data_IF_768661958805
#
_entry.id   IF_768661958805
#
_cell.length_a   1.000
_cell.length_b   1.000
_cell.length_c   1.000
_cell.angle_alpha   90.00
_cell.angle_beta   90.00
_cell.angle_gamma   90.00
#
_symmetry.space_group_name_H-M   'P 1'
#
loop_
_entity.id
_entity.type
_entity.pdbx_description
1 polymer ?
#
# COMPACT_ATOMS: atom_id res chain seq x y z
N UNK A 1 41.29 25.72 -26.20
CA UNK A 1 40.14 25.07 -26.70
C UNK A 1 39.74 23.64 -25.99
N UNK A 2 40.50 22.71 -26.44
CA UNK A 2 40.02 21.59 -25.78
C UNK A 2 39.83 20.87 -24.91
N UNK A 3 40.76 21.44 -23.37
CA UNK A 3 40.82 21.22 -22.53
C UNK A 3 39.23 21.71 -21.59
N UNK A 4 38.35 23.13 -22.17
CA UNK A 4 37.16 23.34 -21.97
C UNK A 4 36.26 22.55 -22.70
N UNK A 5 36.41 21.95 -23.79
CA UNK A 5 35.22 20.83 -23.78
C UNK A 5 35.38 19.69 -22.91
N UNK A 6 36.55 18.89 -22.77
CA UNK A 6 36.84 18.02 -21.98
C UNK A 6 36.12 18.24 -20.44
N UNK A 7 36.35 19.23 -19.79
CA UNK A 7 35.88 19.72 -18.47
C UNK A 7 34.03 19.79 -18.61
N UNK A 8 33.71 20.28 -19.70
CA UNK A 8 32.19 20.43 -19.86
C UNK A 8 31.62 19.20 -20.12
N UNK A 9 32.09 18.41 -20.95
CA UNK A 9 31.51 16.99 -20.83
C UNK A 9 31.94 16.38 -18.99
N UNK A 10 32.82 16.52 -18.54
CA UNK A 10 32.93 15.57 -16.95
C UNK A 10 31.58 16.36 -16.11
N UNK A 11 31.62 17.67 -16.50
CA UNK A 11 30.38 18.65 -15.53
C UNK A 11 29.39 18.22 -16.20
N UNK A 12 28.74 17.72 -17.30
CA UNK A 12 27.24 17.27 -17.70
C UNK A 12 27.19 15.75 -17.64
N UNK A 13 28.74 15.05 -16.88
CA UNK A 13 28.37 13.42 -16.75
C UNK A 13 28.07 13.68 -14.89
N UNK A 14 28.22 14.63 -14.04
CA UNK A 14 28.45 14.92 -12.62
C UNK A 14 26.47 14.92 -12.45
N UNK A 15 25.65 15.27 -13.72
CA UNK A 15 24.35 16.25 -13.28
C UNK A 15 23.58 14.18 -13.42
N UNK A 16 24.15 12.97 -12.73
CA UNK A 16 23.26 11.74 -13.35
C UNK A 16 22.65 12.45 -11.86
N UNK A 17 21.27 13.14 -11.31
CA UNK A 17 20.23 13.09 -10.42
C UNK A 17 20.39 11.71 -10.75
N UNK A 18 20.00 10.66 -9.54
CA UNK A 18 19.72 9.52 -8.60
C UNK A 18 18.36 9.94 -8.39
N UNK A 19 17.28 9.67 -8.82
CA UNK A 19 15.73 9.88 -8.80
C UNK A 19 15.36 8.77 -8.13
N UNK A 20 15.55 9.37 -6.77
CA UNK A 20 14.46 8.36 -5.81
C UNK A 20 13.35 8.38 -6.12
N UNK A 21 12.79 7.39 -6.81
CA UNK A 21 11.13 7.50 -7.20
C UNK A 21 9.84 6.73 -6.18
N UNK A 22 9.53 8.17 -5.64
CA UNK A 22 8.42 8.30 -4.67
C UNK A 22 6.81 8.26 -5.75
N UNK A 23 5.95 7.60 -5.53
CA UNK A 23 4.94 7.15 -5.90
C UNK A 23 3.80 8.39 -5.47
N UNK A 24 2.99 8.76 -6.29
CA UNK A 24 1.81 9.76 -6.21
C UNK A 24 0.54 9.43 -6.71
N UNK A 25 -0.49 8.40 -5.98
CA UNK A 25 -1.68 8.15 -6.67
C UNK A 25 -2.53 9.24 -6.37
N UNK A 26 -3.64 9.63 -7.30
CA UNK A 26 -4.39 10.64 -7.86
C UNK A 26 -4.01 11.81 -7.14
N UNK A 27 -2.48 12.34 -7.02
CA UNK A 27 -2.36 13.25 -6.94
C UNK A 27 -1.25 13.82 -7.42
N UNK A 28 -0.39 15.24 -7.63
CA UNK A 28 0.78 15.77 -8.87
C UNK A 28 1.83 15.53 -7.92
N UNK A 29 1.80 15.19 -6.79
CA UNK A 29 3.07 15.22 -5.77
C UNK A 29 2.81 14.57 -4.64
N UNK A 30 3.57 13.84 -3.99
CA UNK A 30 3.85 13.38 -2.69
C UNK A 30 3.75 14.68 -2.04
N UNK A 31 3.45 13.99 -0.56
CA UNK A 31 3.11 14.47 0.67
C UNK A 31 4.85 14.18 1.65
N UNK A 32 5.55 15.20 2.33
CA UNK A 32 6.93 15.25 2.81
C UNK A 32 8.02 14.18 2.13
N UNK A 33 9.11 14.45 2.36
CA UNK A 33 10.24 14.05 2.33
C UNK A 33 10.28 12.19 2.98
N UNK A 34 9.62 12.06 3.47
CA UNK A 34 9.94 10.41 3.61
C UNK A 34 8.86 9.91 3.31
N UNK A 35 8.39 9.39 2.30
CA UNK A 35 7.10 8.97 1.52
C UNK A 35 7.84 8.14 0.16
N UNK A 36 7.20 6.71 0.14
CA UNK A 36 7.15 6.27 -0.76
C UNK A 36 6.63 6.08 -1.99
N UNK A 37 5.15 5.75 -1.11
CA UNK A 37 4.10 6.24 -1.80
C UNK A 37 2.61 7.16 -0.98
N UNK A 38 2.05 7.96 -1.77
CA UNK A 38 1.19 8.61 -1.50
C UNK A 38 0.18 8.53 -2.14
N UNK A 39 -1.16 8.65 -1.72
CA UNK A 39 -2.73 8.63 -1.79
C UNK A 39 -3.04 10.35 -2.06
N UNK A 40 -4.36 10.46 -2.75
CA UNK A 40 -5.10 11.56 -2.57
C UNK A 40 -5.85 11.49 -1.46
N UNK A 41 -5.48 12.62 -0.82
CA UNK A 41 -5.36 13.10 0.61
C UNK A 41 -6.78 15.06 0.32
N UNK A 42 -7.94 14.63 -0.51
CA UNK A 42 -8.27 16.05 -0.86
C UNK A 42 -9.55 16.00 0.33
N UNK A 43 -10.69 17.16 0.49
CA UNK A 43 -11.68 16.67 1.35
C UNK A 43 -12.29 16.36 0.62
N UNK A 44 -13.21 14.90 1.22
CA UNK A 44 -13.60 14.51 0.65
C UNK A 44 -13.40 13.33 -0.47
N UNK A 45 -12.36 13.07 0.22
CA UNK A 45 -11.94 11.74 -0.68
C UNK A 45 -12.60 10.58 0.03
N UNK A 46 -13.12 9.41 -0.32
CA UNK A 46 -13.89 8.41 -0.68
C UNK A 46 -12.75 6.72 -0.79
N UNK A 47 -11.45 7.48 -1.48
CA UNK A 47 -10.94 6.24 -2.51
C UNK A 47 -9.87 5.49 -1.43
N UNK A 48 -9.94 4.59 -0.76
CA UNK A 48 -9.18 3.44 0.17
C UNK A 48 -8.17 2.56 -0.67
N UNK A 49 -7.52 1.95 0.20
CA UNK A 49 -6.87 0.72 -0.80
C UNK A 49 -7.97 -0.59 -0.62
N UNK A 50 -7.93 -1.77 -1.87
CA UNK A 50 -8.38 -2.90 -2.01
C UNK A 50 -7.34 -3.81 -1.31
N UNK A 51 -6.99 -4.66 0.06
CA UNK A 51 -6.39 -5.61 -0.11
C UNK A 51 -6.90 -6.83 -1.22
N UNK A 52 -5.49 -7.82 -1.34
CA UNK A 52 -5.85 -8.72 -1.87
C UNK A 52 -6.35 -9.84 -1.29
N UNK A 53 -7.71 -10.19 -1.93
CA UNK A 53 -8.73 -10.85 -1.07
C UNK A 53 -7.95 -12.55 -1.44
N UNK A 54 -7.58 -13.27 0.10
CA UNK A 54 -7.00 -14.72 -0.39
C UNK A 54 -7.26 -15.73 0.56
N UNK A 55 -7.59 -17.05 -0.40
CA UNK A 55 -8.19 -18.40 0.73
C UNK A 55 -6.96 -18.84 1.26
N UNK A 56 -7.22 -18.31 2.38
CA UNK A 56 -5.32 -18.79 3.61
C UNK A 56 -4.58 -17.59 3.20
N UNK A 57 -3.37 -17.79 3.45
CA UNK A 57 -2.39 -17.56 3.78
C UNK A 57 -1.76 -17.94 2.36
N UNK A 58 -0.84 -16.25 2.16
CA UNK A 58 0.14 -16.34 0.95
C UNK A 58 1.10 -17.68 0.81
N UNK A 59 1.17 -17.89 -0.10
CA UNK A 59 2.61 -19.13 -0.15
C UNK A 59 3.67 -18.16 -0.33
N UNK A 60 5.01 -18.55 -0.07
CA UNK A 60 5.81 -17.55 -0.16
C UNK A 60 6.53 -17.21 1.18
N UNK A 61 7.88 -16.38 1.62
CA UNK A 61 8.58 -15.64 2.53
C UNK A 61 6.83 -14.96 3.33
N UNK A 62 6.33 -14.97 4.18
CA UNK A 62 6.22 -13.99 5.34
C UNK A 62 6.80 -12.88 5.68
N UNK A 63 6.55 -11.48 4.91
CA UNK A 63 7.60 -10.83 6.13
C UNK A 63 6.41 -9.46 6.34
N UNK A 64 7.13 -9.56 7.47
CA UNK A 64 6.01 -8.39 8.77
C UNK A 64 5.76 -7.32 7.67
N UNK A 65 4.24 -6.85 7.87
CA UNK A 65 3.27 -5.70 7.49
C UNK A 65 2.30 -6.21 6.34
N UNK A 66 2.75 -8.17 5.88
CA UNK A 66 2.03 -8.06 5.00
C UNK A 66 0.00 -8.13 5.40
N UNK A 67 -0.77 -7.09 4.66
CA UNK A 67 -1.92 -7.61 4.56
C UNK A 67 -2.98 -8.32 3.75
N UNK A 68 -3.35 -8.97 4.19
CA UNK A 68 -4.76 -9.55 3.29
C UNK A 68 -6.40 -9.32 3.97
N UNK A 69 -6.76 -9.68 3.16
CA UNK A 69 -8.48 -9.90 3.23
C UNK A 69 -8.71 -11.84 2.72
N UNK A 70 -8.59 -12.36 4.50
CA UNK A 70 -8.62 -14.23 3.88
C UNK A 70 -9.88 -13.95 3.51
N UNK A 71 -10.74 -14.71 2.80
CA UNK A 71 -11.98 -15.38 2.59
C UNK A 71 -11.99 -16.31 3.04
N UNK A 72 -11.44 -17.20 3.81
CA UNK A 72 -11.53 -18.64 4.77
C UNK A 72 -12.84 -18.11 5.79
N UNK A 73 -11.99 -17.06 6.55
CA UNK A 73 -12.83 -16.93 7.72
C UNK A 73 -13.42 -15.69 7.63
N UNK A 74 -13.53 -15.07 6.67
CA UNK A 74 -14.00 -13.20 6.43
C UNK A 74 -12.88 -12.33 6.91
N UNK A 75 -11.70 -12.33 7.14
CA UNK A 75 -10.93 -11.08 8.18
C UNK A 75 -10.12 -10.52 7.33
N UNK A 76 -10.17 -8.94 7.67
CA UNK A 76 -8.80 -8.65 7.03
C UNK A 76 -7.19 -9.04 8.42
N UNK A 77 -6.39 -9.41 7.59
CA UNK A 77 -5.56 -9.77 8.71
C UNK A 77 -4.39 -8.61 8.02
N UNK A 78 -3.35 -9.30 9.33
CA UNK A 78 -2.04 -8.77 9.17
C UNK A 78 -1.24 -9.58 9.76
N UNK A 79 0.43 -9.68 8.91
CA UNK A 79 1.21 -10.13 9.44
C UNK A 79 2.09 -9.36 10.12
N UNK A 80 2.50 -9.54 11.27
CA UNK A 80 3.50 -8.78 12.39
C UNK A 80 3.34 -9.87 13.70
N UNK A 81 5.06 -9.97 13.64
CA UNK A 81 5.96 -10.30 14.42
C UNK A 81 5.80 -11.73 14.83
N UNK A 82 6.29 -12.54 13.02
CA UNK A 82 6.05 -13.06 12.85
C UNK A 82 4.40 -14.31 13.39
N UNK A 83 3.47 -13.71 13.18
CA UNK A 83 1.96 -14.10 13.40
C UNK A 83 1.27 -13.41 13.04
N UNK A 84 -0.40 -14.29 12.40
CA UNK A 84 -1.22 -13.75 11.74
C UNK A 84 -1.76 -12.81 12.88
N UNK A 85 -2.33 -11.59 12.88
CA UNK A 85 -3.38 -10.93 14.03
C UNK A 85 -4.20 -10.54 12.73
N UNK A 86 -5.78 -10.71 13.51
CA UNK A 86 -6.93 -10.27 12.80
C UNK A 86 -6.98 -9.18 13.08
N UNK A 87 -7.29 -8.03 12.36
CA UNK A 87 -7.92 -6.66 12.16
C UNK A 87 -9.01 -6.55 12.22
N UNK A 88 -10.47 -7.49 12.15
CA UNK A 88 -11.75 -7.47 12.41
C UNK A 88 -11.87 -9.28 12.65
N UNK A 89 -13.07 -8.68 12.96
CA UNK A 89 -14.06 -9.98 13.43
C UNK A 89 -14.52 -10.48 11.83
N UNK A 90 -15.68 -11.66 12.03
CA UNK A 90 -15.96 -11.87 10.32
C UNK A 90 -17.17 -11.29 9.55
N UNK A 91 -16.49 -10.86 8.94
CA UNK A 91 -16.99 -9.95 7.63
C UNK A 91 -18.26 -10.51 6.78
N UNK A 92 -18.46 -10.21 5.45
CA UNK A 92 -18.83 -10.70 4.53
C UNK A 92 -17.55 -10.81 3.17
N UNK A 93 -17.55 -12.19 2.89
CA UNK A 93 -16.72 -11.71 1.44
C UNK A 93 -18.12 -11.75 -0.30
N UNK A 94 -19.20 -12.03 0.14
CA UNK A 94 -19.90 -12.46 -0.99
C UNK A 94 -19.75 -11.70 -2.48
N UNK A 95 -19.18 -10.77 -2.32
CA UNK A 95 -19.15 -9.59 -3.56
C UNK A 95 -17.98 -9.56 -3.82
N UNK A 96 -16.85 -10.42 -2.95
CA UNK A 96 -15.92 -10.66 -3.65
C UNK A 96 -15.63 -11.61 -5.23
N UNK A 97 -14.86 -10.94 -5.94
CA UNK A 97 -14.96 -12.18 -7.53
C UNK A 97 -13.37 -12.51 -7.39
N UNK A 98 -13.33 -13.90 -7.31
CA UNK A 98 -12.70 -14.98 -7.28
C UNK A 98 -11.32 -15.09 -8.12
N UNK A 99 -10.06 -14.55 -8.49
CA UNK A 99 -9.43 -15.25 -9.53
C UNK A 99 -8.69 -16.11 -9.17
N UNK A 100 -9.03 -17.36 -10.09
CA UNK A 100 -8.15 -18.78 -9.87
C UNK A 100 -7.67 -18.84 -11.26
N UNK A 101 -6.78 -17.39 -11.42
CA UNK A 101 -5.91 -17.79 -12.44
C UNK A 101 -4.51 -18.32 -11.80
N UNK A 102 -3.92 -18.43 -12.43
CA UNK A 102 -2.29 -18.72 -11.53
C UNK A 102 -1.50 -17.74 -11.47
N UNK A 103 -1.07 -17.45 -10.21
CA UNK A 103 -0.42 -16.44 -9.87
C UNK A 103 0.88 -16.28 -11.05
N UNK A 104 1.14 -15.77 -11.84
CA UNK A 104 2.85 -15.83 -12.46
C UNK A 104 3.39 -14.27 -12.53
N UNK A 105 4.42 -14.40 -12.76
CA UNK A 105 5.33 -12.70 -12.47
C UNK A 105 6.06 -12.46 -11.72
N UNK A 106 7.04 -11.52 -11.06
CA UNK A 106 7.21 -11.41 -9.44
C UNK A 106 6.14 -9.50 -9.40
N UNK A 107 5.53 -9.34 -8.23
CA UNK A 107 5.10 -7.97 -7.82
C UNK A 107 6.27 -6.91 -7.87
N UNK A 108 5.36 -5.96 -7.79
CA UNK A 108 6.05 -4.37 -7.98
C UNK A 108 6.29 -3.91 -6.92
N UNK A 109 7.62 -3.72 -6.64
CA UNK A 109 8.55 -3.02 -5.87
C UNK A 109 8.64 -1.43 -5.79
N UNK A 110 8.33 -0.93 -4.82
CA UNK A 110 8.13 0.58 -4.64
C UNK A 110 9.44 1.25 -3.51
N UNK A 111 10.22 2.03 -4.02
CA UNK A 111 11.26 2.79 -3.21
C UNK A 111 12.67 1.63 -3.46
N UNK A 112 13.21 0.63 -3.46
CA UNK A 112 14.29 -0.23 -4.19
C UNK A 112 14.60 -0.73 -4.96
N UNK A 113 15.33 -0.89 -5.48
CA UNK A 113 15.75 -1.61 -6.95
C UNK A 113 15.84 -3.26 -6.68
N UNK A 114 15.28 -3.70 -5.84
CA UNK A 114 15.05 -5.33 -5.08
C UNK A 114 14.51 -5.21 -3.20
N UNK A 115 14.25 -6.33 -3.56
CA UNK A 115 13.40 -6.79 -2.04
C UNK A 115 13.74 -8.34 -2.04
N UNK A 116 13.86 -9.13 -0.60
CA UNK A 116 13.60 -10.47 -0.56
C UNK A 116 12.14 -10.52 -0.10
N UNK A 117 11.25 -9.85 0.55
CA UNK A 117 9.97 -10.03 0.25
C UNK A 117 8.97 -10.35 -1.01
N UNK A 118 8.26 -11.26 -0.46
CA UNK A 118 7.34 -11.97 -1.79
C UNK A 118 6.06 -11.68 -1.70
N UNK A 119 5.65 -10.76 -2.39
CA UNK A 119 4.39 -9.78 -2.59
C UNK A 119 4.27 -9.34 -3.76
N UNK A 120 3.22 -8.70 -3.22
CA UNK A 120 2.31 -8.36 -5.36
C UNK A 120 2.52 -7.04 -5.12
N UNK A 121 2.71 -6.39 -4.26
CA UNK A 121 3.13 -4.94 -4.09
C UNK A 121 4.00 -4.41 -2.54
N UNK A 122 5.14 -4.54 -2.94
CA UNK A 122 6.44 -4.59 -1.97
C UNK A 122 6.71 -2.80 -1.37
N UNK A 123 6.72 -2.41 -0.44
CA UNK A 123 7.26 -1.30 -0.06
C UNK A 123 8.18 -1.65 0.58
N UNK A 124 9.64 -1.52 -0.54
CA UNK A 124 11.20 -1.13 0.11
C UNK A 124 11.78 -0.19 0.59
N UNK A 125 11.88 0.46 1.95
CA UNK A 125 12.57 1.65 1.87
C UNK A 125 12.90 1.44 3.33
N UNK A 126 14.92 1.86 4.08
CA UNK A 126 14.98 2.09 4.86
C UNK A 126 14.30 3.66 6.01
N UNK A 127 13.48 4.25 4.74
CA UNK A 127 13.34 5.36 5.79
C UNK A 127 12.03 6.56 5.33
N UNK A 128 11.96 5.46 4.23
CA UNK A 128 10.37 6.42 3.86
C UNK A 128 9.25 5.12 4.11
N UNK A 129 7.92 5.83 4.36
CA UNK A 129 7.05 4.84 4.66
C UNK A 129 5.96 5.36 4.00
N UNK A 130 4.63 4.54 3.33
CA UNK A 130 3.51 4.92 2.87
C UNK A 130 2.51 5.77 3.77
N UNK A 131 2.20 7.16 2.95
CA UNK A 131 0.67 7.51 3.56
C UNK A 131 0.02 6.94 3.07
N UNK A 132 -1.34 6.31 4.36
CA UNK A 132 -2.75 5.63 3.54
C UNK A 132 -3.14 6.86 3.35
N UNK A 133 -4.32 6.08 2.43
CA UNK A 133 -5.40 6.83 1.87
C UNK A 133 -6.45 7.56 3.20
N UNK A 134 -6.47 8.71 2.96
CA UNK A 134 -7.10 9.39 3.81
C UNK A 134 -8.57 9.88 3.90
N UNK A 135 -9.11 9.44 4.52
CA UNK A 135 -10.88 9.63 4.06
C UNK A 135 -11.54 10.13 6.07
N UNK A 136 -12.05 10.97 5.99
CA UNK A 136 -13.12 11.42 6.92
C UNK A 136 -14.20 10.58 7.26
N UNK A 137 -14.55 9.97 8.83
CA UNK A 137 -15.36 8.81 8.90
C UNK A 137 -15.81 8.32 8.01
N UNK A 138 -15.08 6.95 7.69
CA UNK A 138 -15.38 6.30 6.40
C UNK A 138 -16.38 5.40 5.92
N UNK A 139 -17.29 5.43 7.39
CA UNK A 139 -18.33 4.54 8.12
C UNK A 139 -19.79 5.46 7.46
N UNK A 140 -19.29 6.77 7.32
CA UNK A 140 -20.33 7.86 6.87
C UNK A 140 -20.63 8.22 5.12
N UNK A 141 -18.97 8.29 5.53
CA UNK A 141 -18.97 8.97 3.31
C UNK A 141 -18.41 8.07 2.88
N UNK A 142 -18.41 6.82 3.15
CA UNK A 142 -17.89 5.88 1.63
C UNK A 142 -19.23 4.79 1.54
N UNK A 143 -20.15 5.05 0.34
CA UNK A 143 -21.30 4.90 0.43
C UNK A 143 -21.10 3.07 -0.22
N UNK A 144 -20.49 2.48 -0.51
CA UNK A 144 -20.87 1.31 -1.24
C UNK A 144 -18.86 0.72 -1.15
N UNK A 145 -18.54 0.78 0.36
CA UNK A 145 -17.22 -0.06 0.16
C UNK A 145 -16.92 -1.57 -0.02
N UNK A 146 -15.53 -1.79 -0.62
CA UNK A 146 -15.48 -3.43 -0.85
C UNK A 146 -15.08 -4.02 0.20
N UNK A 147 -15.09 -5.01 0.29
CA UNK A 147 -14.20 -5.95 1.55
C UNK A 147 -12.90 -6.27 1.49
N UNK A 148 -12.50 -5.94 2.50
CA UNK A 148 -10.91 -5.63 2.63
C UNK A 148 -10.66 -4.26 2.40
N UNK A 149 -11.70 -2.91 1.97
CA UNK A 149 -10.86 -1.86 1.90
C UNK A 149 -10.21 -1.49 3.10
N UNK A 150 -9.00 -0.50 3.15
CA UNK A 150 -8.45 -0.13 4.31
C UNK A 150 -8.01 1.17 4.04
N UNK A 151 -8.15 2.40 4.93
CA UNK A 151 -7.82 3.93 4.38
C UNK A 151 -7.05 4.36 6.48
N UNK A 152 -7.03 5.55 6.38
CA UNK A 152 -6.61 6.15 7.69
C UNK A 152 -7.71 7.22 7.48
N UNK A 153 -8.68 6.84 8.85
CA UNK A 153 -9.43 8.11 9.59
C UNK A 153 -9.42 9.32 10.21
N UNK A 154 -9.11 10.27 9.47
CA UNK A 154 -8.96 11.62 9.80
C UNK A 154 -9.67 11.93 10.82
N UNK A 155 -10.76 11.89 11.77
CA UNK A 155 -11.58 12.43 12.45
C UNK A 155 -11.05 11.13 13.73
N UNK A 156 -11.03 10.27 13.96
CA UNK A 156 -10.95 9.22 14.55
C UNK A 156 -9.46 8.83 15.06
N UNK A 157 -8.39 8.71 14.14
CA UNK A 157 -7.24 8.96 13.94
C UNK A 157 -6.44 7.91 13.94
N UNK A 158 -6.91 7.00 13.36
CA UNK A 158 -7.08 5.26 13.35
C UNK A 158 -6.92 4.85 12.06
N UNK A 159 -6.05 3.59 12.20
CA UNK A 159 -6.40 2.98 10.65
C UNK A 159 -7.62 2.11 10.87
N UNK A 160 -8.48 2.63 9.44
CA UNK A 160 -10.09 1.51 9.60
C UNK A 160 -10.16 0.71 8.09
N UNK A 161 -10.28 -0.39 8.89
CA UNK A 161 -10.43 -1.41 7.27
C UNK A 161 -11.97 -1.99 7.94
N UNK A 162 -12.54 -2.19 6.68
CA UNK A 162 -13.72 -2.81 6.28
C UNK A 162 -14.02 -4.34 6.06
N UNK A 163 -14.45 -5.23 6.42
CA UNK A 163 -14.49 -6.52 6.26
C UNK A 163 -15.26 -7.17 5.85
N UNK A 164 -15.93 -6.61 4.83
CA UNK A 164 -17.48 -6.62 4.11
C UNK A 164 -18.69 -6.13 5.13
N UNK A 165 -18.64 -6.10 5.94
CA UNK A 165 -20.05 -5.67 6.72
C UNK A 165 -19.51 -4.75 7.49
N UNK A 166 -19.25 -4.56 8.33
CA UNK A 166 -18.40 -3.50 9.20
C UNK A 166 -17.08 -2.68 9.25
N UNK A 167 -17.10 -1.57 9.59
CA UNK A 167 -15.66 -0.66 9.55
C UNK A 167 -15.02 -1.00 11.29
N UNK A 168 -13.68 -1.54 10.79
CA UNK A 168 -12.75 -2.08 12.41
C UNK A 168 -11.94 -0.88 12.29
N UNK A 169 -11.84 -0.01 13.73
CA UNK A 169 -10.89 0.90 14.22
C UNK A 169 -9.45 0.35 15.01
N UNK A 170 -8.45 0.35 14.17
CA UNK A 170 -6.81 0.03 15.01
C UNK A 170 -6.34 1.72 15.59
N UNK A 171 -5.83 1.84 16.89
CA UNK A 171 -4.69 2.76 17.21
C UNK A 171 -4.15 2.46 17.67
#
# INVERSE_FOLDING_TARGET
MNNIKNISIAAALVISNTFFAQVAIGKQSVDGNSTVLDFDNVAGNTKGIILPATSGFPAGSLENGTFIFDVTDNKVKMYENDVWKSLSDAGNSSVVIANNSAETGKGVIMGETASSADGVLVLESQNKAMILPQIAAPHLNVKNPYPGMMCYDTVSKTLAVFDGSVWNYWK
#
